data_IF_214521763920
#
_entry.id   IF_214521763920
#
_cell.length_a   1.000
_cell.length_b   1.000
_cell.length_c   1.000
_cell.angle_alpha   90.00
_cell.angle_beta   90.00
_cell.angle_gamma   90.00
#
_symmetry.space_group_name_H-M   'P 1'
#
loop_
_entity.id
_entity.type
_entity.pdbx_description
1 polymer ?
#
# COMPACT_ATOMS: atom_id res chain seq x y z
N UNK A 1 -23.92 9.12 -19.60
CA UNK A 1 -23.73 8.25 -17.94
C UNK A 1 -22.12 7.62 -17.70
N UNK A 2 -21.30 8.44 -18.44
CA UNK A 2 -19.73 8.71 -18.21
C UNK A 2 -19.31 10.27 -18.35
N UNK A 3 -19.75 11.05 -17.62
CA UNK A 3 -20.00 12.46 -17.96
C UNK A 3 -20.09 13.81 -16.73
N UNK A 4 -20.51 12.74 -16.12
CA UNK A 4 -21.01 13.40 -14.81
C UNK A 4 -19.66 12.91 -13.74
N UNK A 5 -18.83 13.55 -12.66
CA UNK A 5 -17.97 13.36 -12.05
C UNK A 5 -18.31 12.84 -11.05
N UNK A 6 -20.10 12.87 -10.04
CA UNK A 6 -20.70 12.45 -9.59
C UNK A 6 -20.50 10.84 -9.39
N UNK A 7 -20.88 10.26 -10.68
CA UNK A 7 -20.80 9.14 -11.19
C UNK A 7 -19.10 8.12 -10.88
N UNK A 8 -18.22 8.52 -10.31
CA UNK A 8 -16.79 8.41 -10.42
C UNK A 8 -16.93 8.29 -8.63
N UNK A 9 -17.01 9.31 -8.35
CA UNK A 9 -16.76 9.29 -6.68
C UNK A 9 -17.61 10.87 -6.21
N UNK A 10 -17.80 10.65 -4.64
CA UNK A 10 -18.72 11.68 -4.10
C UNK A 10 -17.94 12.74 -2.78
N UNK A 11 -17.90 13.28 -2.36
CA UNK A 11 -16.90 14.08 -1.28
C UNK A 11 -17.91 13.91 -0.59
N UNK A 12 -17.46 13.24 0.86
CA UNK A 12 -18.28 13.34 2.02
C UNK A 12 -17.33 13.89 2.99
N UNK A 13 -18.16 15.28 3.33
CA UNK A 13 -17.57 16.25 3.97
C UNK A 13 -17.57 15.96 5.81
N UNK A 14 -15.91 16.09 6.28
CA UNK A 14 -15.32 17.26 5.58
C UNK A 14 -13.95 16.96 4.83
N UNK A 15 -13.52 15.74 4.95
CA UNK A 15 -12.36 15.21 4.10
C UNK A 15 -12.10 13.71 3.82
N UNK A 16 -13.34 13.12 3.72
CA UNK A 16 -13.55 12.18 3.11
C UNK A 16 -14.24 11.97 1.62
N UNK A 17 -13.62 10.88 1.25
CA UNK A 17 -14.10 10.62 -0.38
C UNK A 17 -14.60 9.18 -0.67
N UNK A 18 -15.76 9.00 -0.83
CA UNK A 18 -16.44 7.68 -1.38
C UNK A 18 -16.68 7.27 -2.66
N UNK A 19 -16.20 6.75 -2.87
CA UNK A 19 -15.95 6.22 -4.27
C UNK A 19 -16.96 5.37 -4.72
N UNK A 20 -17.45 5.21 -5.95
CA UNK A 20 -17.88 4.48 -6.32
C UNK A 20 -18.06 3.46 -7.09
N UNK A 21 -19.13 2.65 -7.46
CA UNK A 21 -18.40 1.36 -8.22
C UNK A 21 -17.66 1.25 -9.32
N UNK A 22 -17.83 1.74 -10.25
CA UNK A 22 -16.07 2.02 -11.32
C UNK A 22 -14.95 2.13 -10.49
N UNK A 23 -14.66 2.97 -9.66
CA UNK A 23 -13.72 3.10 -9.01
C UNK A 23 -13.00 2.52 -7.61
N UNK A 24 -14.18 1.78 -7.16
CA UNK A 24 -13.52 0.97 -6.40
C UNK A 24 -13.35 -0.56 -6.88
N UNK A 25 -14.04 -0.81 -8.14
CA UNK A 25 -13.62 -1.66 -9.13
C UNK A 25 -11.82 -1.47 -9.43
N UNK A 26 -11.54 -0.50 -10.56
CA UNK A 26 -10.37 0.28 -10.55
C UNK A 26 -9.10 -0.19 -9.16
N UNK A 27 -9.66 0.75 -7.87
CA UNK A 27 -8.89 0.17 -7.03
C UNK A 27 -8.30 -1.22 -6.39
N UNK A 28 -9.29 -2.02 -6.56
CA UNK A 28 -9.57 -3.62 -5.86
C UNK A 28 -8.41 -4.54 -7.49
N UNK A 29 -8.74 -3.59 -8.49
CA UNK A 29 -7.80 -4.27 -9.65
C UNK A 29 -6.29 -3.96 -9.29
N UNK A 30 -6.11 -2.95 -9.11
CA UNK A 30 -4.89 -2.14 -8.39
C UNK A 30 -4.21 -2.97 -7.79
N UNK A 31 -5.13 -3.13 -6.50
CA UNK A 31 -4.41 -3.56 -5.11
C UNK A 31 -4.40 -4.70 -5.61
N UNK A 32 -5.00 -5.98 -6.27
CA UNK A 32 -4.69 -7.41 -6.66
C UNK A 32 -3.44 -7.41 -7.42
N UNK A 33 -3.48 -6.52 -8.54
CA UNK A 33 -2.11 -6.31 -9.53
C UNK A 33 -0.93 -6.26 -8.66
N UNK A 34 -1.22 -5.36 -7.75
CA UNK A 34 0.06 -5.10 -7.03
C UNK A 34 0.40 -5.63 -5.78
N UNK A 35 -0.47 -6.56 -5.44
CA UNK A 35 0.17 -7.87 -3.80
C UNK A 35 0.24 -8.91 -4.70
N UNK A 36 -0.10 -9.16 -5.99
CA UNK A 36 0.48 -10.50 -6.52
C UNK A 36 1.85 -10.36 -7.11
N UNK A 37 1.81 -9.46 -7.88
CA UNK A 37 3.57 -8.83 -8.05
C UNK A 37 4.24 -8.56 -7.52
N UNK A 38 4.06 -7.44 -6.36
CA UNK A 38 4.73 -7.23 -5.90
C UNK A 38 5.13 -8.53 -4.24
N UNK A 39 4.58 -9.41 -3.96
CA UNK A 39 5.10 -10.71 -3.82
C UNK A 39 5.49 -11.58 -4.36
N UNK A 40 6.01 -11.66 -5.62
CA UNK A 40 6.60 -12.59 -5.94
C UNK A 40 7.81 -11.55 -6.34
N UNK A 41 7.82 -10.40 -6.52
CA UNK A 41 9.02 -9.77 -6.64
C UNK A 41 9.97 -9.82 -5.28
N UNK A 42 9.08 -9.93 -4.32
CA UNK A 42 9.79 -9.51 -2.66
C UNK A 42 10.44 -11.12 -2.27
N UNK A 43 9.49 -11.89 -2.71
CA UNK A 43 9.66 -13.45 -2.96
C UNK A 43 10.89 -13.45 -3.09
N UNK A 44 11.33 -13.86 -4.51
CA UNK A 44 12.89 -13.80 -5.03
C UNK A 44 13.60 -12.52 -4.38
N UNK A 45 13.63 -11.92 -3.76
CA UNK A 45 14.50 -10.66 -3.57
C UNK A 45 14.74 -11.76 -2.07
N UNK A 46 13.88 -11.85 -1.00
CA UNK A 46 14.39 -12.98 -0.21
C UNK A 46 15.07 -14.29 -0.30
N UNK A 47 14.96 -14.67 -1.49
CA UNK A 47 16.24 -16.28 -1.59
C UNK A 47 17.37 -15.85 -2.29
N UNK A 48 17.58 -14.22 -2.69
CA UNK A 48 19.11 -13.77 -3.16
C UNK A 48 19.77 -14.34 -1.94
N UNK A 49 21.00 -14.53 -2.53
CA UNK A 49 22.13 -15.02 -1.65
C UNK A 49 23.19 -13.45 -0.89
N UNK A 50 22.60 -12.61 -1.36
CA UNK A 50 22.67 -10.91 -1.04
C UNK A 50 21.82 -10.66 0.18
N UNK A 51 22.48 -10.63 1.47
CA UNK A 51 21.61 -10.22 2.93
C UNK A 51 21.21 -8.64 2.28
N UNK A 52 22.01 -7.75 1.75
CA UNK A 52 20.92 -6.09 1.66
C UNK A 52 19.76 -6.78 0.64
N UNK A 53 19.86 -7.61 -0.43
CA UNK A 53 18.78 -8.06 -1.06
C UNK A 53 17.82 -8.56 -0.72
N UNK A 54 18.09 -9.95 0.63
CA UNK A 54 17.25 -10.24 1.20
C UNK A 54 16.19 -9.42 1.90
N UNK A 55 17.28 -8.37 2.62
CA UNK A 55 16.69 -7.59 4.03
C UNK A 55 15.86 -6.59 2.91
N UNK A 56 15.88 -5.95 1.36
CA UNK A 56 15.09 -5.88 1.02
C UNK A 56 13.70 -6.17 0.78
N UNK A 57 13.86 -7.28 0.37
CA UNK A 57 12.74 -8.32 0.17
C UNK A 57 12.14 -8.26 1.71
N UNK A 58 12.18 -8.48 3.07
CA UNK A 58 11.03 -8.41 4.22
C UNK A 58 10.77 -7.18 3.78
N UNK A 59 11.34 -5.85 3.47
CA UNK A 59 10.64 -4.85 3.53
C UNK A 59 9.74 -4.44 2.60
N UNK A 60 9.86 -5.22 1.53
CA UNK A 60 8.71 -4.78 0.33
C UNK A 60 7.78 -6.22 0.63
N UNK A 61 8.05 -7.12 1.50
CA UNK A 61 6.98 -7.89 1.86
C UNK A 61 5.74 -6.71 2.76
N UNK A 62 6.49 -6.63 4.27
CA UNK A 62 5.99 -5.57 4.74
C UNK A 62 4.90 -4.32 3.93
N UNK A 63 5.67 -3.71 3.22
CA UNK A 63 4.86 -3.03 2.48
C UNK A 63 3.41 -2.98 1.43
N UNK A 64 4.04 -4.30 0.81
CA UNK A 64 2.43 -4.72 0.43
C UNK A 64 1.57 -5.04 1.66
N UNK A 65 2.14 -5.68 2.21
CA UNK A 65 0.60 -6.27 3.32
C UNK A 65 0.53 -4.91 3.62
N UNK A 66 1.07 -4.02 4.32
CA UNK A 66 0.55 -2.72 5.34
C UNK A 66 -0.75 -1.97 3.67
N UNK A 67 0.23 -2.07 2.60
CA UNK A 67 -0.21 -1.24 1.49
C UNK A 67 -1.62 -1.98 1.19
N UNK A 68 -2.17 -3.53 1.05
CA UNK A 68 -3.06 -3.96 0.57
C UNK A 68 -4.35 -3.80 1.96
N UNK A 69 -3.56 -3.74 3.11
CA UNK A 69 -4.54 -3.52 4.25
C UNK A 69 -4.96 -2.13 4.21
N UNK A 70 -4.33 -1.23 4.22
CA UNK A 70 -4.66 0.06 4.37
C UNK A 70 -5.71 0.67 3.16
N UNK A 71 -5.39 0.15 1.71
CA UNK A 71 -6.02 0.55 0.57
C UNK A 71 -7.62 -0.41 0.73
N UNK A 72 -7.53 -1.59 0.84
CA UNK A 72 -8.92 -1.99 1.55
C UNK A 72 -9.59 -1.32 2.11
N UNK A 73 -8.83 -0.83 3.84
CA UNK A 73 -9.56 -0.28 4.47
C UNK A 73 -9.90 1.39 4.09
N UNK A 74 -9.27 1.70 3.46
CA UNK A 74 -9.75 3.21 2.82
C UNK A 74 -10.25 3.47 1.91
N UNK A 75 -10.55 2.09 0.64
CA UNK A 75 -11.35 2.27 -0.42
C UNK A 75 -12.76 1.29 0.13
N UNK A 76 -13.14 0.22 0.34
CA UNK A 76 -13.89 -0.52 0.37
C UNK A 76 -15.05 -0.36 2.31
N UNK A 77 -14.53 0.24 2.80
CA UNK A 77 -15.36 0.60 4.17
C UNK A 77 -15.80 1.83 4.56
N UNK A 78 -17.04 2.62 4.44
CA UNK A 78 -16.86 3.38 5.13
C UNK A 78 -16.87 3.84 6.51
N UNK A 79 -15.52 4.92 5.94
CA UNK A 79 -15.02 5.69 7.27
C UNK A 79 -15.34 6.31 8.40
N UNK A 80 -15.40 6.20 9.32
CA UNK A 80 -15.45 7.80 10.54
C UNK A 80 -13.63 8.36 10.15
N UNK A 81 -13.80 9.86 11.03
CA UNK A 81 -12.87 10.29 11.40
C UNK A 81 -11.49 9.64 12.17
N UNK A 82 -11.70 8.36 13.02
CA UNK A 82 -11.04 7.77 13.34
C UNK A 82 -10.31 6.11 12.38
N UNK A 83 -11.58 5.77 12.18
CA UNK A 83 -11.10 4.80 11.29
C UNK A 83 -10.31 5.24 9.86
N UNK A 84 -10.68 6.50 9.04
CA UNK A 84 -9.93 7.44 7.88
C UNK A 84 -8.48 7.57 8.66
N UNK A 85 -8.10 7.97 9.67
CA UNK A 85 -6.77 8.32 10.55
C UNK A 85 -5.47 6.61 10.09
N UNK A 86 -6.66 6.08 11.11
CA UNK A 86 -5.70 4.62 11.00
C UNK A 86 -5.28 3.76 9.48
N UNK A 87 -6.41 4.14 9.09
CA UNK A 87 -6.23 3.57 7.25
C UNK A 87 -4.73 4.61 6.69
N UNK A 88 -4.97 5.97 6.92
CA UNK A 88 -3.79 6.66 6.18
C UNK A 88 -2.53 6.78 6.98
N UNK A 89 -2.11 6.19 8.45
CA UNK A 89 -1.35 6.04 9.47
C UNK A 89 -0.74 4.52 8.71
N UNK A 90 -1.74 3.17 7.96
CA UNK A 90 -1.18 2.13 7.80
C UNK A 90 -0.38 2.30 6.32
N UNK A 91 -1.14 3.64 5.52
CA UNK A 91 -1.32 3.93 4.11
C UNK A 91 0.72 4.44 4.16
N UNK A 92 0.77 5.58 5.05
CA UNK A 92 2.11 6.02 5.31
C UNK A 92 3.14 5.07 5.45
N UNK A 93 2.74 4.26 6.72
CA UNK A 93 3.59 3.26 7.56
C UNK A 93 4.34 2.36 6.20
N UNK A 94 3.60 1.89 5.31
CA UNK A 94 3.71 1.15 3.86
C UNK A 94 4.31 1.77 2.57
N UNK A 95 4.63 3.45 2.54
CA UNK A 95 5.23 4.08 1.93
C UNK A 95 6.72 3.79 2.58
N UNK A 96 6.76 3.99 3.96
CA UNK A 96 8.16 4.45 4.55
C UNK A 96 8.82 2.61 4.34
N UNK A 97 8.10 1.86 4.13
CA UNK A 97 8.34 0.44 4.11
C UNK A 97 9.03 0.28 2.77
N UNK A 98 8.24 0.81 1.75
CA UNK A 98 8.44 0.41 0.21
C UNK A 98 9.98 1.15 -0.15
N UNK A 99 10.00 2.40 0.90
CA UNK A 99 11.31 3.35 0.52
C UNK A 99 12.35 2.58 0.97
N UNK A 100 12.70 1.87 2.44
CA UNK A 100 13.52 0.73 2.90
C UNK A 100 13.47 -0.80 1.64
N UNK A 101 12.75 -0.98 1.47
CA UNK A 101 12.43 -1.81 0.07
C UNK A 101 13.18 -1.70 -1.17
N UNK A 102 12.53 -0.65 -1.48
CA UNK A 102 13.75 -0.26 -2.82
C UNK A 102 14.99 0.34 -3.07
N UNK A 103 15.10 1.34 -1.68
CA UNK A 103 16.45 2.37 -1.51
C UNK A 103 17.07 1.61 -0.70
N UNK A 104 17.03 0.87 0.49
CA UNK A 104 17.63 0.35 1.47
C UNK A 104 19.01 1.77 1.79
N UNK A 105 18.54 2.56 3.23
CA UNK A 105 19.40 3.65 3.65
C UNK A 105 20.55 2.65 4.40
N UNK A 106 21.43 3.49 4.17
CA UNK A 106 22.58 2.53 4.91
C UNK A 106 22.66 2.81 6.14
N UNK A 107 21.94 3.50 6.80
CA UNK A 107 21.61 4.02 8.29
C UNK A 107 21.03 2.43 8.34
N UNK A 108 19.70 2.06 7.90
CA UNK A 108 19.10 0.60 8.15
C UNK A 108 19.65 -0.52 7.89
N UNK A 109 20.65 -0.69 6.68
CA UNK A 109 21.32 -1.33 6.69
C UNK A 109 21.93 -1.98 7.74
N UNK A 110 23.12 -0.90 8.28
CA UNK A 110 23.98 -1.40 8.69
C UNK A 110 23.30 -1.57 10.18
N UNK A 111 21.84 -1.21 10.76
CA UNK A 111 20.92 -1.55 12.01
C UNK A 111 20.60 -2.79 11.97
N UNK A 112 20.74 -3.55 11.10
CA UNK A 112 19.88 -4.73 11.17
C UNK A 112 20.99 -5.64 10.20
N UNK A 113 21.98 -5.38 9.61
CA UNK A 113 22.78 -6.35 9.02
C UNK A 113 24.60 -5.82 9.35
N UNK A 114 25.05 -6.24 10.13
CA UNK A 114 26.49 -5.89 10.61
C UNK A 114 27.40 -6.86 10.33
#
# INVERSE_FOLDING_TARGET
MIIDPTSLAVLNPPIDIEYEFIMLGFAISIILIMVSTGILFARESLRSENPDLRLKGKFLIAAFLSYTIGAILDSAVPLNLISLTVARVILISSAIEWYFGFILPERVKNLVIK
#
